data_IF_193185028600
#
_entry.id   IF_193185028600
#
_cell.length_a   1.000
_cell.length_b   1.000
_cell.length_c   1.000
_cell.angle_alpha   90.00
_cell.angle_beta   90.00
_cell.angle_gamma   90.00
#
_symmetry.space_group_name_H-M   'P 1'
#
loop_
_entity.id
_entity.type
_entity.pdbx_description
1 polymer ?
#
# COMPACT_ATOMS: atom_id res chain seq x y z
N UNK A 1 18.03 0.48 11.40
CA UNK A 1 18.15 -1.26 12.17
C UNK A 1 17.99 -2.11 11.01
N UNK A 2 18.92 -3.51 11.52
CA UNK A 2 18.44 -4.63 10.61
C UNK A 2 17.85 -5.51 11.79
N UNK A 3 16.78 -6.05 11.82
CA UNK A 3 15.92 -6.73 13.00
C UNK A 3 15.31 -8.53 12.53
N UNK A 4 15.72 -8.63 11.17
CA UNK A 4 16.30 -10.40 10.76
C UNK A 4 17.00 -10.35 9.91
N UNK A 5 17.72 -11.20 10.03
CA UNK A 5 18.77 -12.22 8.69
C UNK A 5 18.38 -12.07 7.04
N UNK A 6 16.70 -12.16 6.97
CA UNK A 6 16.46 -11.33 5.46
C UNK A 6 15.40 -10.92 5.79
N UNK A 7 14.20 -11.06 5.21
CA UNK A 7 13.13 -10.40 5.35
C UNK A 7 12.43 -10.46 6.95
N UNK A 8 11.86 -9.10 7.41
CA UNK A 8 11.14 -9.59 8.41
C UNK A 8 10.17 -10.24 9.00
N UNK A 9 9.99 -10.77 9.63
CA UNK A 9 8.15 -11.29 10.09
C UNK A 9 6.82 -11.02 9.21
N UNK A 10 5.96 -11.82 8.85
CA UNK A 10 4.76 -11.06 8.66
C UNK A 10 3.77 -10.49 9.68
N UNK A 11 3.01 -9.38 9.92
CA UNK A 11 2.77 -9.13 10.60
C UNK A 11 1.96 -9.50 11.48
N UNK A 12 0.79 -10.72 11.36
CA UNK A 12 0.58 -11.56 12.17
C UNK A 12 1.40 -12.94 12.93
N UNK A 13 2.52 -12.93 12.32
CA UNK A 13 3.55 -13.75 13.15
C UNK A 13 4.29 -13.17 13.78
N UNK A 14 4.10 -11.74 13.81
CA UNK A 14 5.90 -10.83 14.33
C UNK A 14 5.84 -10.98 15.68
N UNK A 15 7.41 -11.03 16.36
CA UNK A 15 7.13 -11.40 17.78
C UNK A 15 7.62 -9.66 17.81
N UNK A 16 6.41 -8.71 19.05
CA UNK A 16 5.92 -7.70 19.28
C UNK A 16 7.12 -7.22 20.17
N UNK A 17 7.89 -8.34 21.03
CA UNK A 17 9.19 -8.18 21.87
C UNK A 17 10.48 -7.66 21.30
N UNK A 18 10.57 -8.31 19.83
CA UNK A 18 11.90 -7.90 19.29
C UNK A 18 11.87 -7.24 17.81
N UNK A 19 10.63 -7.08 17.32
CA UNK A 19 10.78 -6.31 16.28
C UNK A 19 9.40 -5.50 15.96
N UNK A 20 10.27 -4.43 15.62
CA UNK A 20 9.26 -2.94 15.49
C UNK A 20 8.13 -3.37 14.14
N UNK A 21 7.09 -2.74 13.98
CA UNK A 21 6.32 -3.00 13.47
C UNK A 21 6.65 -1.83 11.96
N UNK A 22 6.03 -1.87 10.96
CA UNK A 22 6.03 -0.59 9.88
C UNK A 22 5.86 0.15 10.35
N UNK A 23 5.04 -0.14 10.82
CA UNK A 23 4.18 1.64 11.38
C UNK A 23 5.19 2.26 12.65
N UNK A 24 5.82 1.49 13.20
CA UNK A 24 7.57 1.58 14.39
C UNK A 24 8.28 2.15 13.46
N UNK A 25 8.89 1.72 12.75
CA UNK A 25 10.00 1.95 11.86
C UNK A 25 9.59 3.24 11.53
N UNK A 26 8.69 3.37 10.79
CA UNK A 26 8.05 5.00 9.44
C UNK A 26 8.56 6.30 10.94
N UNK A 27 7.75 5.93 11.65
CA UNK A 27 8.12 6.91 13.31
C UNK A 27 9.16 7.15 13.30
N UNK A 28 10.03 6.28 14.07
CA UNK A 28 11.35 6.39 13.99
C UNK A 28 12.40 7.26 12.89
N UNK A 29 11.63 6.48 11.64
CA UNK A 29 12.40 7.37 10.44
C UNK A 29 12.52 8.81 10.31
N UNK A 30 10.60 9.08 10.47
CA UNK A 30 10.18 10.78 10.65
C UNK A 30 11.32 11.26 11.42
N UNK A 31 11.28 11.07 12.71
CA UNK A 31 11.72 11.88 13.97
C UNK A 31 13.20 12.02 13.65
N UNK A 32 13.66 11.14 12.97
CA UNK A 32 15.06 11.25 12.56
C UNK A 32 15.29 12.22 11.58
N UNK A 33 14.83 12.04 10.20
CA UNK A 33 14.92 12.24 9.51
C UNK A 33 14.38 14.22 8.96
N UNK A 34 13.68 14.43 9.89
CA UNK A 34 12.67 15.58 10.34
C UNK A 34 14.13 16.90 11.08
N UNK A 35 15.03 16.32 11.49
CA UNK A 35 15.90 16.80 11.54
C UNK A 35 16.75 18.22 10.61
N UNK A 36 16.83 17.45 9.38
CA UNK A 36 17.35 18.38 8.59
C UNK A 36 16.17 19.93 7.94
N UNK A 37 16.62 20.69 8.49
CA UNK A 37 16.43 22.06 8.00
C UNK A 37 15.93 21.70 6.42
N UNK A 38 16.79 21.34 5.32
CA UNK A 38 16.78 21.21 4.11
C UNK A 38 15.45 20.08 3.64
N UNK A 39 14.65 19.37 4.41
CA UNK A 39 13.83 18.23 4.24
C UNK A 39 14.38 16.96 4.35
N UNK A 40 13.57 16.38 3.79
CA UNK A 40 14.21 14.87 3.36
C UNK A 40 13.16 13.83 2.52
N UNK A 41 14.08 12.79 1.91
CA UNK A 41 13.37 11.62 1.40
C UNK A 41 12.93 10.53 2.21
N UNK A 42 12.11 10.07 1.75
CA UNK A 42 11.37 8.68 2.17
C UNK A 42 10.80 7.79 1.52
N UNK A 43 11.62 6.38 1.64
CA UNK A 43 10.69 5.67 1.20
C UNK A 43 10.53 4.50 1.74
N UNK A 44 8.88 3.93 2.08
CA UNK A 44 8.21 2.94 2.67
C UNK A 44 7.90 1.84 1.86
N UNK A 45 8.45 0.54 2.64
CA UNK A 45 7.92 -0.39 1.57
C UNK A 45 6.94 -1.13 2.17
N UNK A 46 5.17 -1.77 2.14
CA UNK A 46 5.24 -2.81 2.66
C UNK A 46 5.54 -4.17 1.93
N UNK A 47 6.78 -4.42 1.82
CA UNK A 47 7.01 -5.75 1.03
C UNK A 47 6.52 -7.18 0.73
N UNK A 48 6.42 -6.91 1.96
CA UNK A 48 5.85 -8.28 2.44
C UNK A 48 4.29 -8.65 2.21
N UNK A 49 3.50 -7.82 1.35
CA UNK A 49 2.19 -7.84 0.42
C UNK A 49 2.33 -8.76 -0.47
N UNK A 50 3.32 -8.44 -1.31
CA UNK A 50 3.58 -9.04 -2.47
C UNK A 50 4.20 -10.50 -2.04
N UNK A 51 4.95 -11.28 -1.25
CA UNK A 51 5.38 -12.39 -0.82
C UNK A 51 4.20 -12.78 -0.11
N UNK A 52 3.19 -12.57 -0.05
CA UNK A 52 1.82 -13.07 0.64
C UNK A 52 0.91 -13.35 -0.31
N UNK A 53 1.57 -12.57 -1.74
CA UNK A 53 0.43 -13.08 -2.47
C UNK A 53 0.91 -13.93 -3.81
N UNK A 54 2.06 -14.02 -3.50
CA UNK A 54 3.12 -15.29 -4.28
C UNK A 54 3.14 -16.59 -3.56
N UNK A 55 2.78 -16.54 -2.16
CA UNK A 55 2.49 -17.98 -0.99
C UNK A 55 1.18 -18.05 -1.28
N UNK A 56 0.07 -17.57 -1.90
CA UNK A 56 -1.35 -17.69 -2.28
C UNK A 56 -1.95 -17.35 -0.91
N UNK A 57 -1.77 -16.69 0.26
CA UNK A 57 -1.71 -16.41 1.69
C UNK A 57 -2.37 -15.07 1.84
N UNK A 58 -3.67 -15.03 0.98
CA UNK A 58 -4.18 -13.79 1.00
C UNK A 58 -4.72 -13.11 2.18
N UNK A 59 -4.55 -14.18 3.39
CA UNK A 59 -4.53 -13.25 5.20
C UNK A 59 -3.67 -12.65 5.59
N UNK A 60 -2.21 -13.22 5.11
CA UNK A 60 -0.84 -12.51 4.84
C UNK A 60 -0.65 -11.16 4.39
N UNK A 61 -1.20 -11.31 3.06
CA UNK A 61 -1.03 -10.25 2.33
C UNK A 61 -1.85 -8.77 2.38
N UNK A 62 -3.32 -9.10 2.87
CA UNK A 62 -3.85 -8.40 3.20
C UNK A 62 -4.07 -7.90 4.38
N UNK A 63 -3.14 -8.45 5.62
CA UNK A 63 -3.05 -7.88 6.79
C UNK A 63 -1.25 -7.64 7.08
N UNK A 64 -0.73 -7.73 6.26
CA UNK A 64 0.66 -6.38 5.27
C UNK A 64 0.00 -5.23 4.84
N UNK A 65 -0.90 -5.14 3.68
CA UNK A 65 -1.62 -3.91 3.14
C UNK A 65 -1.92 -3.17 4.47
N UNK A 66 -3.05 -3.64 5.32
CA UNK A 66 -3.27 -2.83 6.52
C UNK A 66 -2.20 -2.45 7.67
N UNK A 67 -1.23 -3.05 7.48
CA UNK A 67 0.02 -2.51 8.44
C UNK A 67 0.59 -1.25 7.27
N UNK A 68 0.84 -1.29 6.19
CA UNK A 68 1.39 -0.23 5.12
C UNK A 68 0.27 1.05 5.12
N UNK A 69 -0.83 0.48 5.09
CA UNK A 69 -1.98 1.59 5.69
C UNK A 69 -1.69 2.55 6.84
N UNK A 70 -1.43 1.83 8.33
CA UNK A 70 -1.10 2.34 9.70
C UNK A 70 0.19 3.04 9.12
N UNK A 71 0.92 2.36 8.29
CA UNK A 71 2.79 3.67 8.26
C UNK A 71 2.00 4.58 7.42
N UNK A 72 1.51 4.33 6.64
CA UNK A 72 1.08 5.83 5.82
C UNK A 72 0.42 6.58 6.82
N UNK A 73 -0.57 6.43 7.28
CA UNK A 73 -1.36 6.95 8.15
C UNK A 73 -0.78 8.05 9.59
N UNK A 74 0.59 7.08 10.10
CA UNK A 74 1.24 7.58 11.22
C UNK A 74 2.43 8.58 10.29
N UNK A 75 2.82 8.50 9.10
CA UNK A 75 3.28 9.35 7.96
C UNK A 75 2.04 11.01 7.94
N UNK A 76 1.63 10.66 7.58
CA UNK A 76 0.26 11.92 7.17
C UNK A 76 0.19 12.83 9.07
N UNK A 77 0.12 11.92 9.88
CA UNK A 77 -0.23 12.35 10.87
C UNK A 77 1.49 13.19 11.98
N UNK A 78 2.41 13.01 11.14
CA UNK A 78 4.23 13.42 11.68
C UNK A 78 4.40 14.47 10.63
N UNK A 79 4.11 14.49 9.26
CA UNK A 79 4.36 15.36 8.08
C UNK A 79 3.06 16.67 8.31
N UNK A 80 3.49 17.53 7.28
CA UNK A 80 2.39 18.72 6.94
C UNK A 80 2.40 18.38 5.16
N UNK A 81 1.11 18.42 4.86
CA UNK A 81 0.50 18.52 3.08
C UNK A 81 0.94 19.76 2.93
N UNK A 82 1.79 20.68 3.76
CA UNK A 82 1.35 22.13 3.39
C UNK A 82 3.20 22.33 2.77
N UNK A 83 3.79 21.57 3.00
CA UNK A 83 5.51 21.42 2.85
C UNK A 83 6.11 19.75 2.25
N UNK A 84 5.07 18.94 1.75
CA UNK A 84 5.24 16.72 2.70
C UNK A 84 4.78 16.83 1.22
N UNK A 85 4.87 16.75 0.24
CA UNK A 85 4.07 15.63 -0.87
C UNK A 85 4.54 14.23 -0.62
N UNK A 86 3.49 13.13 -0.27
CA UNK A 86 3.16 12.15 0.00
C UNK A 86 2.73 11.21 -1.15
N UNK A 87 3.62 10.21 -2.05
CA UNK A 87 2.45 9.33 -2.81
C UNK A 87 2.93 8.07 -2.59
N UNK A 88 1.34 7.29 -2.86
CA UNK A 88 1.83 6.23 -2.48
C UNK A 88 1.24 5.33 -3.83
N UNK A 89 1.72 4.00 -3.89
CA UNK A 89 1.58 3.49 -5.84
C UNK A 89 2.09 1.96 -5.52
N UNK A 90 1.73 1.14 -6.36
CA UNK A 90 2.34 -0.25 -6.00
C UNK A 90 3.20 -0.14 -7.34
N UNK A 91 4.07 -0.80 -7.25
CA UNK A 91 4.93 -1.37 -8.27
C UNK A 91 4.23 -2.48 -9.27
N UNK A 92 3.70 -3.22 -9.31
CA UNK A 92 2.52 -3.97 -9.93
C UNK A 92 1.51 -4.46 -8.89
N UNK A 93 0.90 -5.39 -9.60
CA UNK A 93 -0.54 -6.06 -9.19
C UNK A 93 -0.40 -7.70 -8.73
N UNK A 94 -1.00 -8.40 -8.39
CA UNK A 94 -0.85 -9.63 -8.63
C UNK A 94 -2.13 -10.73 -9.35
N UNK A 95 -2.17 -11.73 -9.26
CA UNK A 95 -3.60 -12.45 -10.10
C UNK A 95 -4.58 -12.54 -9.21
N UNK A 96 -4.70 -11.89 -8.05
CA UNK A 96 -5.51 -11.78 -7.56
C UNK A 96 -6.70 -11.32 -7.27
N UNK A 97 -8.16 -11.96 -7.42
CA UNK A 97 -10.06 -11.62 -6.91
C UNK A 97 -10.04 -11.67 -6.04
N UNK A 98 -11.29 -11.22 -6.35
CA UNK A 98 -12.06 -11.51 -4.69
C UNK A 98 -13.70 -10.89 -5.47
N UNK A 99 -14.74 -12.06 -5.66
CA UNK A 99 -16.04 -11.75 -6.11
C UNK A 99 -16.74 -12.86 -5.51
N UNK A 100 -17.81 -14.01 -5.84
CA UNK A 100 -18.43 -14.49 -5.37
C UNK A 100 -20.12 -13.77 -4.16
N UNK A 101 -20.26 -12.83 -5.41
CA UNK A 101 -21.50 -11.98 -4.80
C UNK A 101 -21.96 -11.98 -3.27
N UNK A 102 -20.72 -11.81 -2.21
CA UNK A 102 -20.63 -11.86 -1.27
C UNK A 102 -21.84 -10.57 -0.27
N UNK A 103 -22.42 -10.99 0.92
CA UNK A 103 -23.39 -10.11 1.11
C UNK A 103 -22.91 -8.82 1.75
N UNK A 104 -22.70 -8.04 2.09
CA UNK A 104 -22.18 -6.75 3.17
C UNK A 104 -21.82 -7.34 4.25
N UNK A 105 -20.70 -7.15 4.84
CA UNK A 105 -20.54 -7.58 6.38
C UNK A 105 -20.24 -9.00 6.00
N UNK A 106 -20.18 -9.65 5.20
CA UNK A 106 -18.98 -11.47 4.79
C UNK A 106 -17.96 -10.77 5.25
N UNK A 107 -17.36 -11.76 6.12
CA UNK A 107 -15.93 -12.27 6.49
C UNK A 107 -15.25 -12.00 5.00
N UNK A 108 -13.51 -11.08 5.00
CA UNK A 108 -13.19 -11.04 3.69
C UNK A 108 -12.76 -12.70 2.85
N UNK A 109 -12.31 -13.02 4.41
CA UNK A 109 -11.26 -14.49 3.94
C UNK A 109 -12.64 -16.06 4.02
N UNK A 110 -13.91 -15.14 4.22
CA UNK A 110 -15.11 -16.35 3.89
C UNK A 110 -15.08 -16.95 2.96
N UNK A 111 -16.13 -17.80 3.01
CA UNK A 111 -17.02 -18.91 1.76
C UNK A 111 -17.87 -17.35 0.93
N UNK A 112 -17.76 -17.43 -0.34
CA UNK A 112 -19.01 -16.94 -1.50
C UNK A 112 -20.42 -18.06 -0.89
N UNK A 113 -21.39 -17.14 -0.81
CA UNK A 113 -23.02 -17.85 -0.04
C UNK A 113 -23.65 -18.59 -0.71
N UNK A 114 -22.89 -19.21 -2.15
CA UNK A 114 -23.33 -20.39 -3.14
C UNK A 114 -22.34 -21.44 -3.17
N UNK A 115 -23.41 -22.60 -3.45
CA UNK A 115 -21.96 -23.50 -4.41
C UNK A 115 -22.05 -23.40 -5.25
N UNK A 116 -20.73 -23.59 -6.17
CA UNK A 116 -20.73 -23.69 -7.61
C UNK A 116 -21.94 -24.93 -8.34
N UNK A 117 -22.44 -24.59 -9.08
CA UNK A 117 -23.54 -25.12 -10.13
C UNK A 117 -22.81 -26.16 -11.01
N UNK A 118 -21.29 -26.58 -10.84
CA UNK A 118 -20.98 -27.86 -11.83
C UNK A 118 -19.84 -28.40 -10.67
N UNK A 119 -19.57 -28.50 -9.50
CA UNK A 119 -19.46 -29.41 -8.77
C UNK A 119 -20.18 -29.78 -7.38
N UNK A 120 -20.84 -28.70 -7.31
CA UNK A 120 -21.95 -28.51 -5.96
C UNK A 120 -20.87 -28.13 -4.59
N UNK A 121 -19.81 -27.95 -4.93
CA UNK A 121 -18.77 -27.39 -3.58
C UNK A 121 -18.47 -26.17 -3.31
N UNK A 122 -18.48 -25.59 -2.06
CA UNK A 122 -18.22 -24.44 -1.75
C UNK A 122 -17.15 -23.83 -2.25
N UNK A 123 -16.95 -22.55 -2.00
CA UNK A 123 -15.79 -21.72 -2.93
C UNK A 123 -15.39 -20.41 -2.27
N UNK A 124 -14.28 -19.80 -1.50
CA UNK A 124 -14.03 -18.82 -0.92
C UNK A 124 -14.27 -17.59 -1.96
N UNK A 125 -14.27 -16.27 -1.42
CA UNK A 125 -14.33 -15.19 -2.12
C UNK A 125 -13.14 -14.58 -2.44
N UNK A 126 -11.95 -14.76 -2.09
CA UNK A 126 -10.73 -14.68 -2.22
C UNK A 126 -10.34 -15.97 -3.61
N UNK A 127 -10.19 -15.88 -4.54
CA UNK A 127 -9.42 -16.97 -5.63
C UNK A 127 -7.80 -16.02 -6.05
N UNK A 128 -6.84 -17.07 -6.64
CA UNK A 128 -5.92 -16.48 -7.47
C UNK A 128 -5.93 -16.96 -8.92
N UNK A 129 -5.42 -16.29 -9.77
CA UNK A 129 -5.51 -17.05 -11.12
C UNK A 129 -4.37 -18.17 -11.29
N UNK A 130 -3.33 -18.44 -10.72
CA UNK A 130 -2.62 -19.29 -10.88
C UNK A 130 -2.10 -18.95 -9.28
N UNK A 131 -1.21 -20.41 -8.71
CA UNK A 131 -0.12 -20.07 -7.82
C UNK A 131 -0.35 -21.45 -6.60
N UNK A 132 0.56 -21.46 -5.23
CA UNK A 132 0.05 -23.01 -4.91
C UNK A 132 -0.63 -23.37 -4.37
N UNK A 133 -1.83 -23.10 -3.84
CA UNK A 133 -3.57 -23.07 -3.77
C UNK A 133 -4.02 -24.08 -4.29
N UNK A 134 -3.44 -24.19 -5.76
CA UNK A 134 -4.55 -25.54 -6.33
C UNK A 134 -4.21 -26.43 -5.81
N UNK A 135 -5.45 -27.71 -5.55
CA UNK A 135 -5.29 -28.82 -5.11
C UNK A 135 -6.49 -29.29 -5.99
N UNK A 136 -6.39 -30.87 -6.48
CA UNK A 136 -7.00 -31.94 -6.52
C UNK A 136 -6.94 -32.92 -5.60
N UNK A 137 -8.05 -33.59 -5.08
CA UNK A 137 -8.29 -34.79 -4.43
C UNK A 137 -9.14 -35.66 -5.16
N UNK A 138 -8.68 -37.15 -5.60
CA UNK A 138 -9.31 -37.75 -5.85
C UNK A 138 -9.94 -37.23 -7.48
N UNK A 139 -8.89 -36.71 -8.10
CA UNK A 139 -9.74 -36.07 -9.39
C UNK A 139 -10.45 -35.18 -9.57
N UNK A 140 -10.85 -34.55 -8.10
CA UNK A 140 -11.91 -33.28 -8.19
C UNK A 140 -11.19 -32.19 -7.07
N UNK A 141 -11.91 -30.75 -7.04
CA UNK A 141 -11.63 -29.84 -6.72
C UNK A 141 -11.59 -30.17 -5.49
N UNK A 142 -10.60 -29.74 -4.12
CA UNK A 142 -11.35 -29.94 -3.37
C UNK A 142 -12.11 -29.17 -2.09
N UNK A 143 -13.10 -29.88 -1.30
CA UNK A 143 -14.17 -29.55 -0.51
C UNK A 143 -13.63 -28.14 0.59
N UNK A 144 -13.41 -26.87 0.26
CA UNK A 144 -13.44 -25.93 1.53
C UNK A 144 -13.94 -26.34 2.87
N UNK A 145 -15.11 -26.32 2.38
CA UNK A 145 -15.97 -26.85 3.96
C UNK A 145 -15.07 -27.71 5.07
N UNK A 146 -14.20 -28.74 4.36
CA UNK A 146 -13.45 -29.50 5.27
C UNK A 146 -11.70 -29.46 5.76
N UNK A 147 -11.54 -27.95 5.38
CA UNK A 147 -10.34 -27.14 5.96
C UNK A 147 -10.75 -25.66 7.11
N UNK A 148 -9.64 -25.26 7.60
CA UNK A 148 -9.51 -24.36 8.05
C UNK A 148 -9.11 -23.15 7.00
N UNK A 149 -9.97 -22.65 6.47
CA UNK A 149 -10.11 -20.95 5.43
C UNK A 149 -9.66 -19.79 6.36
N UNK A 150 -9.98 -20.06 7.99
CA UNK A 150 -9.58 -19.23 8.58
C UNK A 150 -7.96 -18.95 9.37
N UNK A 151 -7.36 -20.09 8.98
CA UNK A 151 -5.86 -20.36 9.38
C UNK A 151 -4.83 -18.88 8.62
N UNK A 152 -4.00 -18.75 9.46
CA UNK A 152 -2.96 -17.98 8.87
C UNK A 152 -2.93 -17.75 7.55
N UNK A 153 -2.01 -19.15 7.32
CA UNK A 153 -1.39 -19.41 6.46
C UNK A 153 -2.64 -20.50 5.18
N UNK A 154 -3.57 -20.55 4.85
CA UNK A 154 -4.26 -20.88 4.28
C UNK A 154 -4.11 -20.48 2.61
N UNK A 155 -4.27 -21.46 1.99
CA UNK A 155 -4.07 -20.55 0.26
C UNK A 155 -4.86 -21.02 -0.24
N UNK A 156 -5.69 -19.74 -1.09
CA UNK A 156 -6.64 -19.49 -0.83
C UNK A 156 -6.16 -20.39 -2.77
N UNK A 157 -7.66 -21.08 -3.40
CA UNK A 157 -7.63 -21.96 -4.74
C UNK A 157 -7.53 -20.91 -5.86
N UNK A 158 -6.50 -21.80 -6.32
CA UNK A 158 -6.25 -21.14 -8.08
C UNK A 158 -6.10 -22.02 -9.00
N UNK A 159 -6.49 -21.47 -10.22
CA UNK A 159 -6.66 -22.42 -11.36
C UNK A 159 -5.68 -22.77 -12.27
N UNK A 160 -4.48 -22.54 -11.84
CA UNK A 160 -2.81 -23.36 -12.79
C UNK A 160 -2.18 -23.80 -11.54
N UNK A 161 -1.57 -24.26 -10.76
CA UNK A 161 -0.58 -24.97 -10.55
C UNK A 161 0.36 -24.14 -10.31
N UNK A 162 1.07 -23.66 -9.46
CA UNK A 162 2.62 -23.10 -9.42
C UNK A 162 3.09 -22.84 -8.43
N UNK A 163 4.75 -23.08 -8.16
CA UNK A 163 5.25 -22.95 -6.51
C UNK A 163 4.87 -21.71 -5.85
N UNK A 164 5.21 -20.71 -6.71
CA UNK A 164 4.74 -18.93 -6.31
C UNK A 164 3.35 -18.59 -7.10
N UNK A 165 2.72 -17.56 -7.16
CA UNK A 165 1.79 -17.11 -7.86
C UNK A 165 2.54 -16.28 -8.42
N UNK A 166 1.93 -15.15 -9.77
CA UNK A 166 2.69 -14.74 -10.06
C UNK A 166 1.85 -13.27 -10.26
N UNK A 167 2.58 -12.06 -10.62
CA UNK A 167 2.22 -10.72 -11.06
C UNK A 167 1.33 -10.62 -12.01
N UNK A 168 0.17 -9.54 -11.25
CA UNK A 168 -0.48 -8.91 -12.28
C UNK A 168 0.07 -7.95 -13.44
N UNK A 169 -0.38 -7.89 -14.73
CA UNK A 169 0.28 -6.48 -15.30
C UNK A 169 -0.58 -5.55 -16.07
N UNK A 170 -1.79 -5.80 -14.92
CA UNK A 170 -2.97 -4.44 -15.03
C UNK A 170 -2.29 -3.01 -14.02
N UNK A 171 -3.14 -1.70 -14.79
CA UNK A 171 -2.80 -1.03 -14.21
C UNK A 171 -3.07 -0.92 -12.50
N UNK A 172 -1.78 0.04 -11.98
CA UNK A 172 -1.86 -0.07 -10.27
C UNK A 172 -2.38 1.62 -10.30
N UNK A 173 -2.85 2.00 -8.70
CA UNK A 173 -3.52 3.16 -8.56
C UNK A 173 -2.45 4.05 -8.11
N UNK A 174 -2.32 5.42 -8.52
CA UNK A 174 -1.08 6.27 -7.37
C UNK A 174 -2.27 7.43 -6.75
N UNK A 175 -1.88 7.50 -5.31
CA UNK A 175 -2.57 8.35 -4.49
C UNK A 175 -1.19 9.16 -4.38
N UNK A 176 -1.92 10.58 -3.97
CA UNK A 176 -0.88 11.91 -3.72
C UNK A 176 -1.45 12.81 -3.28
N UNK A 177 -1.12 13.03 -2.14
CA UNK A 177 -1.36 14.16 -0.94
C UNK A 177 -0.32 15.47 -1.17
N UNK A 178 -0.42 17.01 -0.73
CA UNK A 178 0.69 17.80 -0.80
C UNK A 178 1.24 18.51 -1.89
N UNK A 179 2.60 19.14 -1.80
CA UNK A 179 2.52 20.75 -2.69
C UNK A 179 2.97 19.31 -3.96
N UNK A 180 2.46 20.38 -5.31
CA UNK A 180 2.44 19.42 -6.49
C UNK A 180 1.64 18.25 -6.88
N UNK A 181 0.63 17.60 -6.04
CA UNK A 181 -0.12 16.50 -6.20
C UNK A 181 -0.83 16.35 -7.19
N UNK A 182 -1.31 17.62 -7.64
CA UNK A 182 -2.36 17.55 -8.44
C UNK A 182 -1.80 17.16 -10.00
N UNK A 183 -0.48 16.91 -10.00
CA UNK A 183 0.07 16.58 -10.79
C UNK A 183 0.06 14.80 -11.35
N UNK A 184 -0.32 14.73 -10.41
CA UNK A 184 -0.54 12.86 -10.61
C UNK A 184 -1.99 12.36 -11.10
N UNK A 185 -2.16 12.60 -12.62
CA UNK A 185 -3.89 12.72 -12.87
C UNK A 185 -3.87 11.58 -14.10
N UNK A 186 -5.40 10.86 -14.15
CA UNK A 186 -5.62 10.08 -15.34
C UNK A 186 -4.59 9.14 -15.54
N UNK A 187 -4.28 8.63 -16.31
CA UNK A 187 -3.18 7.70 -16.70
C UNK A 187 -1.79 7.79 -17.23
N UNK A 188 -0.93 7.27 -16.59
CA UNK A 188 0.61 7.65 -16.58
C UNK A 188 1.69 6.05 -16.84
N UNK A 189 2.51 6.34 -17.82
CA UNK A 189 3.76 5.77 -17.30
C UNK A 189 4.19 5.71 -15.93
N UNK A 190 4.62 4.31 -15.34
CA UNK A 190 4.94 4.26 -13.84
C UNK A 190 6.34 5.27 -13.94
N UNK A 191 7.15 5.32 -14.75
CA UNK A 191 8.58 6.33 -14.71
C UNK A 191 7.83 7.64 -14.37
N UNK A 192 6.68 8.36 -14.64
CA UNK A 192 6.60 9.48 -14.44
C UNK A 192 6.13 10.34 -12.85
N UNK A 193 5.88 9.02 -11.89
CA UNK A 193 6.07 8.97 -10.85
C UNK A 193 7.32 9.81 -10.20
N UNK A 194 8.71 9.71 -10.70
CA UNK A 194 9.95 9.93 -9.90
C UNK A 194 10.34 11.13 -10.28
N UNK A 195 9.85 11.79 -12.00
CA UNK A 195 9.64 12.88 -12.47
C UNK A 195 8.99 13.88 -11.63
N UNK A 196 7.71 13.61 -11.04
CA UNK A 196 6.48 14.65 -10.28
C UNK A 196 7.48 14.65 -9.38
N UNK A 197 7.84 13.80 -8.42
CA UNK A 197 8.49 14.03 -7.13
C UNK A 197 10.07 14.69 -6.85
N UNK A 198 10.40 14.83 -8.04
CA UNK A 198 11.45 15.51 -8.51
C UNK A 198 11.64 17.04 -9.09
N UNK A 199 10.33 17.38 -9.37
CA UNK A 199 9.96 18.42 -9.47
C UNK A 199 9.04 18.96 -8.64
N UNK A 200 8.16 18.25 -8.00
CA UNK A 200 8.03 19.28 -6.12
C UNK A 200 8.74 19.47 -5.27
N UNK A 201 10.09 18.54 -5.69
CA UNK A 201 11.42 18.56 -4.52
C UNK A 201 11.76 19.48 -5.01
N UNK A 202 11.88 20.06 -6.03
CA UNK A 202 13.08 21.07 -7.32
C UNK A 202 14.90 20.41 -7.33
N UNK A 203 14.78 19.44 -7.67
CA UNK A 203 15.98 18.69 -7.47
C UNK A 203 16.32 17.99 -8.58
N UNK A 204 17.40 17.38 -9.11
CA UNK A 204 18.22 17.27 -10.29
C UNK A 204 18.01 17.93 -11.44
N UNK A 205 17.03 17.87 -12.47
CA UNK A 205 17.17 18.23 -13.71
C UNK A 205 16.17 20.25 -13.55
N UNK A 206 15.09 19.95 -12.16
CA UNK A 206 14.12 20.80 -12.28
C UNK A 206 14.60 21.99 -10.93
N UNK A 207 15.94 21.89 -10.49
CA UNK A 207 16.17 22.99 -9.71
C UNK A 207 15.88 24.62 -10.30
N UNK A 208 15.48 24.84 -11.38
CA UNK A 208 15.60 26.36 -11.68
C UNK A 208 13.74 26.58 -11.43
N UNK A 209 12.83 25.43 -11.01
CA UNK A 209 11.65 25.48 -10.94
C UNK A 209 10.99 25.90 -9.88
N UNK A 210 11.82 26.14 -8.98
CA UNK A 210 11.87 26.99 -7.61
C UNK A 210 12.19 28.14 -7.22
N UNK A 211 13.08 28.27 -8.39
CA UNK A 211 13.69 29.87 -8.45
C UNK A 211 12.76 31.19 -9.13
N UNK A 212 11.65 30.97 -9.22
CA UNK A 212 10.68 31.73 -10.39
C UNK A 212 9.47 32.27 -9.56
N UNK A 213 9.30 31.89 -7.87
CA UNK A 213 8.93 32.68 -7.02
C UNK A 213 9.95 33.90 -6.62
N UNK A 214 9.63 34.64 -7.25
CA UNK A 214 10.21 36.27 -6.63
C UNK A 214 9.47 36.59 -6.28
N UNK A 215 10.01 37.04 -4.53
CA UNK A 215 9.26 37.93 -3.99
C UNK A 215 8.40 38.98 -4.88
N UNK A 216 7.23 38.67 -4.08
CA UNK A 216 5.96 39.94 -4.28
C UNK A 216 6.45 40.88 -3.74
N UNK A 217 7.74 42.15 -4.30
CA UNK A 217 7.79 43.33 -3.78
C UNK A 217 6.68 44.17 -4.29
N UNK A 218 5.72 43.78 -3.55
CA UNK A 218 4.86 45.19 -3.32
C UNK A 218 5.10 46.26 -2.61
N UNK A 219 6.09 47.06 -2.72
CA UNK A 219 6.61 48.46 -2.92
C UNK A 219 5.09 49.07 -2.76
N UNK A 220 4.25 49.28 -1.46
CA UNK A 220 3.07 49.71 -1.04
C UNK A 220 2.78 50.00 0.65
N UNK A 221 3.44 51.32 1.31
CA UNK A 221 3.09 51.78 2.23
C UNK A 221 2.12 51.27 3.34
N UNK A 222 2.91 51.31 4.52
CA UNK A 222 2.48 51.01 5.89
C UNK A 222 0.52 51.36 5.76
N UNK A 223 0.00 50.56 6.66
CA UNK A 223 -1.43 50.61 6.91
C UNK A 223 -1.63 49.21 7.89
N UNK A 224 -1.52 49.09 9.17
CA UNK A 224 -1.68 48.22 10.23
C UNK A 224 -2.84 47.69 10.04
N UNK A 225 -3.16 46.53 9.42
CA UNK A 225 -4.21 45.06 9.54
C UNK A 225 -3.80 44.08 9.86
N UNK A 226 -4.09 43.71 11.37
CA UNK A 226 -4.56 42.16 12.08
C UNK A 226 -5.17 41.66 11.01
N UNK A 227 -4.87 40.59 10.32
CA UNK A 227 -5.50 39.30 9.47
C UNK A 227 -5.02 37.79 9.97
N UNK A 228 -5.54 37.16 10.79
CA UNK A 228 -5.73 36.03 11.11
C UNK A 228 -5.88 34.88 10.15
N UNK A 229 -5.45 33.58 9.68
CA UNK A 229 -5.81 32.72 8.92
C UNK A 229 -4.74 31.41 9.28
N UNK A 230 -5.28 30.13 9.84
CA UNK A 230 -6.38 29.53 10.32
C UNK A 230 -6.44 28.97 9.03
N UNK A 231 -6.44 27.46 8.95
CA UNK A 231 -7.16 26.42 8.18
C UNK A 231 -6.18 25.12 7.48
N UNK A 232 -5.74 24.23 8.67
CA UNK A 232 -6.43 22.91 8.73
C UNK A 232 -6.87 21.78 7.70
N UNK A 233 -6.19 20.89 7.08
CA UNK A 233 -6.03 19.77 7.38
C UNK A 233 -7.34 18.57 6.98
N UNK A 234 -7.16 17.41 6.36
CA UNK A 234 -5.65 16.47 6.14
C UNK A 234 -6.09 15.05 5.07
N UNK A 235 -5.28 14.68 4.36
CA UNK A 235 -5.77 13.40 3.42
C UNK A 235 -4.81 12.26 3.73
N UNK A 236 -5.23 11.21 3.22
CA UNK A 236 -4.59 9.68 3.61
C UNK A 236 -3.25 9.18 2.33
#
# INVERSE_FOLDING_TARGET
>A
GLFEPHDLMYELDRNRETDPSLQDMVEVAIKILRKNPNGFFLLVEGGRIDHGHHEGKAKQALHEAVEMDKAIGIAGMMTSERDTLTVVTADHSHVFTFGGYTPRGNPLFGMAPMLSDVDNKPFTSILYGNGPGYKVINGERENVSNIDIHYNNYLAQSAVPLRQETHGGEDVAVFAKGPMAHLLHGVHEQNYIPHVMAYAACIGQNKEHCKTHYPLSCSASTVLATLSTLVLLLLF
#
